data_IF_399365375810
#
_entry.id   IF_399365375810
#
_cell.length_a   1.000
_cell.length_b   1.000
_cell.length_c   1.000
_cell.angle_alpha   90.00
_cell.angle_beta   90.00
_cell.angle_gamma   90.00
#
_symmetry.space_group_name_H-M   'P 1'
#
loop_
_entity.id
_entity.type
_entity.pdbx_description
1 polymer ?
#
# COMPACT_ATOMS: atom_id res chain seq x y z
N UNK A 1 20.32 -18.12 6.74
CA UNK A 1 19.90 -19.30 5.61
C UNK A 1 18.10 -18.65 4.96
N UNK A 2 17.88 -18.52 3.55
CA UNK A 2 16.74 -18.16 2.75
C UNK A 2 15.97 -18.50 3.49
N UNK A 3 14.42 -18.18 3.87
CA UNK A 3 13.76 -19.01 4.62
C UNK A 3 12.31 -18.93 3.55
N UNK A 4 12.05 -20.37 3.70
CA UNK A 4 10.81 -21.12 2.79
C UNK A 4 9.32 -20.43 3.50
N UNK A 5 8.47 -20.09 3.07
CA UNK A 5 7.24 -19.79 3.97
C UNK A 5 6.27 -20.22 2.81
N UNK A 6 4.85 -21.02 3.39
CA UNK A 6 4.04 -21.13 2.66
C UNK A 6 3.03 -20.57 2.92
N UNK A 7 1.90 -19.95 1.71
CA UNK A 7 0.64 -19.44 2.14
C UNK A 7 -0.05 -20.31 1.23
N UNK A 8 -1.18 -20.12 2.00
CA UNK A 8 -2.90 -21.02 1.34
C UNK A 8 -3.87 -20.20 1.75
N UNK A 9 -4.90 -20.34 1.33
CA UNK A 9 -5.95 -20.11 2.00
C UNK A 9 -7.26 -18.62 0.72
N UNK A 10 -8.14 -18.54 0.95
CA UNK A 10 -9.43 -17.86 -0.04
C UNK A 10 -9.41 -16.72 0.25
N UNK A 11 -8.03 -15.75 0.72
CA UNK A 11 -7.62 -14.29 0.73
C UNK A 11 -7.04 -14.06 -0.13
N UNK A 12 -7.08 -13.63 -1.41
CA UNK A 12 -6.13 -12.85 -2.17
C UNK A 12 -5.17 -11.78 -1.63
N UNK A 13 -5.75 -11.04 -0.74
CA UNK A 13 -5.42 -9.57 -0.12
C UNK A 13 -4.28 -10.03 1.01
N UNK A 14 -4.67 -10.95 1.97
CA UNK A 14 -4.07 -10.98 3.02
C UNK A 14 -2.83 -12.13 1.73
N UNK A 15 -2.51 -13.05 1.33
CA UNK A 15 -1.94 -13.71 0.79
C UNK A 15 -0.73 -12.79 0.44
N UNK A 16 -1.15 -11.79 -0.42
CA UNK A 16 -0.25 -10.32 -0.74
C UNK A 16 0.17 -9.62 0.47
N UNK A 17 -0.56 -9.34 1.57
CA UNK A 17 -0.03 -8.77 2.39
C UNK A 17 1.40 -9.53 3.12
N UNK A 18 0.97 -11.13 3.53
CA UNK A 18 1.84 -11.87 3.77
C UNK A 18 3.22 -12.14 3.18
N UNK A 19 2.39 -12.37 1.58
CA UNK A 19 3.78 -12.29 1.17
C UNK A 19 5.02 -10.70 1.36
N UNK A 20 4.12 -9.76 0.92
CA UNK A 20 4.88 -8.65 1.07
C UNK A 20 5.80 -8.23 2.38
N UNK A 21 5.05 -9.07 4.01
CA UNK A 21 5.95 -9.07 4.96
C UNK A 21 6.89 -9.86 4.68
N UNK A 22 7.23 -11.22 4.21
CA UNK A 22 8.27 -11.76 4.09
C UNK A 22 8.99 -11.06 2.94
N UNK A 23 8.57 -10.71 1.84
CA UNK A 23 10.06 -10.11 1.12
C UNK A 23 10.71 -9.00 1.69
N UNK A 24 9.73 -7.80 2.63
CA UNK A 24 10.50 -7.17 3.40
C UNK A 24 11.49 -7.36 4.28
N UNK A 25 10.88 -8.16 5.26
CA UNK A 25 11.72 -8.16 6.31
C UNK A 25 12.37 -9.90 6.54
N UNK A 26 12.09 -10.81 5.44
CA UNK A 26 12.94 -12.28 5.68
C UNK A 26 13.52 -12.15 4.21
N UNK A 27 14.65 -12.32 4.27
CA UNK A 27 15.47 -12.86 3.30
C UNK A 27 15.51 -14.37 2.87
N UNK A 28 13.68 -14.72 2.26
CA UNK A 28 13.53 -15.84 1.84
C UNK A 28 12.40 -15.93 1.15
N UNK A 29 11.80 -17.25 0.52
CA UNK A 29 11.06 -17.37 -1.27
C UNK A 29 9.38 -17.35 -0.30
N UNK A 30 8.41 -17.70 -0.92
CA UNK A 30 7.38 -17.46 -0.90
C UNK A 30 7.29 -18.06 -1.71
N UNK A 31 5.89 -19.00 -1.36
CA UNK A 31 5.19 -20.48 -2.24
C UNK A 31 3.99 -20.48 -1.91
N UNK A 32 3.16 -20.22 -2.77
CA UNK A 32 1.60 -19.71 -2.75
C UNK A 32 0.68 -21.10 -3.47
N UNK A 33 -0.36 -21.47 -2.41
CA UNK A 33 -1.27 -22.38 -3.15
C UNK A 33 -2.29 -21.97 -2.69
N UNK A 34 -3.42 -21.85 -3.88
CA UNK A 34 -4.84 -21.65 -4.04
C UNK A 34 -5.76 -22.17 -3.24
N UNK A 35 -5.18 -23.33 -2.89
CA UNK A 35 -6.77 -23.51 -2.02
C UNK A 35 -5.82 -24.67 -0.68
N UNK A 36 -6.59 -24.80 0.08
CA UNK A 36 -6.29 -25.48 1.71
C UNK A 36 -6.11 -26.56 1.52
N UNK A 37 -6.73 -26.90 0.37
CA UNK A 37 -7.06 -28.94 0.32
C UNK A 37 -5.96 -28.99 -0.64
N UNK A 38 -5.01 -28.16 -0.94
CA UNK A 38 -3.82 -28.59 -2.53
C UNK A 38 -2.62 -28.92 -0.96
N UNK A 39 -3.02 -28.54 0.37
CA UNK A 39 -1.83 -28.89 1.56
C UNK A 39 -1.85 -30.89 1.52
N UNK A 40 -2.87 -30.71 1.29
CA UNK A 40 -2.97 -32.60 1.63
C UNK A 40 -1.54 -33.33 0.75
N UNK A 41 -1.67 -32.68 -0.68
CA UNK A 41 -0.41 -33.31 -1.54
C UNK A 41 0.99 -33.01 -1.88
N UNK A 42 1.04 -32.35 -0.92
CA UNK A 42 2.50 -31.85 -0.68
C UNK A 42 3.40 -32.97 -0.11
N UNK A 43 4.51 -33.85 -0.75
CA UNK A 43 5.09 -34.63 -0.61
C UNK A 43 6.51 -33.72 -0.39
N UNK A 44 6.99 -33.91 0.54
CA UNK A 44 8.05 -32.96 1.48
C UNK A 44 8.02 -32.04 2.09
N UNK A 45 7.42 -31.87 3.18
CA UNK A 45 7.32 -30.81 4.01
C UNK A 45 8.52 -30.42 4.36
N UNK A 46 9.43 -30.96 4.24
CA UNK A 46 11.07 -30.32 5.16
C UNK A 46 11.84 -29.01 4.23
N UNK A 47 11.38 -28.86 3.11
CA UNK A 47 11.33 -27.24 2.34
C UNK A 47 10.95 -25.89 2.95
N UNK A 48 9.31 -25.97 4.29
CA UNK A 48 9.37 -24.99 4.27
C UNK A 48 9.18 -25.07 5.77
N UNK A 49 9.66 -23.62 6.29
CA UNK A 49 10.10 -23.01 7.52
C UNK A 49 8.93 -22.91 8.34
N UNK A 50 7.74 -22.38 7.46
CA UNK A 50 6.30 -21.61 8.32
C UNK A 50 5.34 -21.74 7.16
N UNK A 51 4.42 -22.15 7.85
CA UNK A 51 3.09 -22.07 7.13
C UNK A 51 2.03 -20.89 7.40
N UNK A 52 1.38 -20.20 6.96
CA UNK A 52 0.29 -19.56 6.91
C UNK A 52 -0.47 -19.25 5.92
N UNK A 53 -1.76 -19.55 7.19
CA UNK A 53 -3.11 -20.17 6.11
C UNK A 53 -4.27 -18.93 6.32
N UNK A 54 -4.70 -18.19 5.83
CA UNK A 54 -5.79 -17.73 5.57
C UNK A 54 -6.89 -18.10 5.30
N UNK A 55 -7.83 -18.30 6.76
CA UNK A 55 -9.08 -19.06 6.58
C UNK A 55 -10.25 -18.05 7.68
N UNK A 56 -10.46 -17.32 7.22
CA UNK A 56 -10.96 -16.15 7.95
C UNK A 56 -12.34 -16.42 8.30
N UNK A 57 -13.31 -17.56 7.54
CA UNK A 57 -14.30 -18.06 7.84
C UNK A 57 -14.19 -19.23 9.21
N UNK A 58 -12.85 -19.87 9.12
CA UNK A 58 -12.70 -21.20 10.18
C UNK A 58 -13.51 -21.12 11.19
N UNK A 59 -14.29 -22.89 11.02
CA UNK A 59 -15.56 -22.71 12.23
C UNK A 59 -14.25 -23.38 13.29
N UNK A 60 -14.94 -24.14 14.69
CA UNK A 60 -14.53 -24.38 15.50
C UNK A 60 -14.29 -25.85 15.42
N UNK A 61 -14.39 -27.06 14.08
CA UNK A 61 -13.74 -27.38 13.41
C UNK A 61 -12.32 -27.81 12.72
N UNK A 62 -11.96 -26.34 12.72
CA UNK A 62 -11.07 -26.37 11.96
C UNK A 62 -9.59 -27.31 12.43
N UNK A 63 -8.85 -27.94 11.62
CA UNK A 63 -8.05 -28.62 11.69
C UNK A 63 -6.78 -28.45 10.22
N UNK A 64 -5.40 -28.56 10.61
CA UNK A 64 -4.25 -28.32 10.12
C UNK A 64 -4.11 -29.42 8.93
N UNK A 65 -4.18 -29.32 7.82
CA UNK A 65 -3.87 -30.48 7.04
C UNK A 65 -2.80 -31.64 7.17
N UNK A 66 -2.79 -32.78 6.71
CA UNK A 66 -1.99 -33.22 7.05
C UNK A 66 -0.71 -32.91 6.84
N UNK A 67 -0.31 -32.82 5.44
CA UNK A 67 0.51 -32.46 4.57
C UNK A 67 1.49 -31.17 5.17
N UNK A 68 0.65 -30.27 6.02
CA UNK A 68 1.36 -29.38 6.88
C UNK A 68 1.68 -29.58 8.03
N UNK A 69 1.17 -30.21 8.69
CA UNK A 69 0.95 -30.74 10.65
C UNK A 69 2.50 -30.71 11.05
N UNK A 70 3.66 -30.95 10.45
CA UNK A 70 4.87 -30.51 11.22
C UNK A 70 5.41 -29.43 10.95
N UNK A 71 4.60 -28.74 10.15
CA UNK A 71 5.40 -27.00 10.46
C UNK A 71 5.01 -26.33 11.40
N UNK A 72 5.69 -25.36 11.62
CA UNK A 72 5.20 -24.32 12.22
C UNK A 72 3.76 -23.45 11.32
N UNK A 73 2.70 -23.63 11.99
CA UNK A 73 1.55 -23.16 11.31
C UNK A 73 0.86 -21.52 12.02
N UNK A 74 0.76 -20.70 11.34
CA UNK A 74 0.01 -19.71 11.77
C UNK A 74 -1.45 -19.36 11.08
N UNK A 75 -2.38 -19.59 11.56
CA UNK A 75 -3.80 -18.66 10.70
C UNK A 75 -4.32 -17.24 11.10
N UNK A 76 -4.98 -17.14 9.92
CA UNK A 76 -5.19 -15.69 9.88
C UNK A 76 -7.05 -16.16 9.64
N UNK A 77 -8.02 -15.33 10.87
CA UNK A 77 -9.00 -16.12 11.10
C UNK A 77 -9.62 -14.47 12.29
N UNK A 78 -11.02 -14.67 11.65
CA UNK A 78 -11.95 -13.65 12.54
C UNK A 78 -12.80 -14.72 13.35
N UNK A 79 -12.20 -16.00 14.13
CA UNK A 79 -12.95 -16.52 15.02
C UNK A 79 -12.44 -16.65 16.14
N UNK A 80 -12.83 -15.93 17.33
CA UNK A 80 -12.57 -15.86 18.66
C UNK A 80 -11.88 -17.27 19.24
N UNK A 81 -12.46 -18.00 18.88
CA UNK A 81 -12.19 -19.11 19.72
C UNK A 81 -10.73 -19.53 19.27
N UNK A 82 -10.49 -19.90 18.04
CA UNK A 82 -9.52 -20.41 17.83
C UNK A 82 -7.93 -19.22 18.12
N UNK A 83 -8.62 -17.88 17.80
CA UNK A 83 -6.86 -17.03 18.42
C UNK A 83 -6.76 -16.98 19.79
N UNK A 84 -7.87 -17.50 20.82
CA UNK A 84 -7.69 -17.50 21.86
C UNK A 84 -6.60 -18.55 22.53
N UNK A 85 -7.03 -19.73 21.46
CA UNK A 85 -6.74 -21.37 21.90
C UNK A 85 -6.15 -21.81 20.88
N UNK A 86 -4.84 -21.42 20.10
CA UNK A 86 -4.80 -21.91 18.79
C UNK A 86 -3.76 -23.07 19.24
N UNK A 87 -3.00 -23.38 19.86
CA UNK A 87 -2.87 -24.87 20.70
C UNK A 87 -3.75 -26.18 20.46
N UNK A 88 -4.85 -25.93 20.83
CA UNK A 88 -6.05 -26.78 20.78
C UNK A 88 -6.46 -27.46 18.70
N UNK A 89 -6.01 -26.60 18.16
CA UNK A 89 -6.04 -26.58 16.75
C UNK A 89 -4.98 -27.47 16.22
N UNK A 90 -3.83 -27.19 17.01
CA UNK A 90 -2.29 -27.38 16.52
C UNK A 90 -1.75 -26.46 15.61
N UNK A 91 -2.14 -25.14 16.12
CA UNK A 91 -1.12 -23.71 15.43
C UNK A 91 -0.62 -23.71 16.25
N UNK A 92 0.66 -23.24 15.87
CA UNK A 92 2.10 -22.63 16.35
C UNK A 92 1.13 -21.14 17.10
N UNK A 93 0.26 -20.17 16.23
CA UNK A 93 -0.26 -19.07 16.79
C UNK A 93 -1.85 -18.88 15.69
N UNK A 94 -2.60 -17.90 16.21
CA UNK A 94 -3.63 -17.37 15.25
C UNK A 94 -3.48 -15.89 15.74
N UNK A 95 -4.23 -15.50 14.24
CA UNK A 95 -4.17 -13.68 14.75
C UNK A 95 -5.60 -13.89 13.99
N UNK A 96 -6.00 -12.18 14.94
CA UNK A 96 -7.43 -11.91 13.89
C UNK A 96 -7.00 -11.16 12.35
N UNK A 97 -7.53 -10.97 11.64
CA UNK A 97 -7.99 -10.29 10.31
C UNK A 97 -8.49 -8.77 10.80
N UNK A 98 -7.78 -8.33 10.88
CA UNK A 98 -7.85 -6.44 10.97
C UNK A 98 -8.48 -5.81 9.72
N UNK A 99 -9.95 -5.82 10.22
CA UNK A 99 -10.81 -5.64 9.61
C UNK A 99 -11.36 -4.29 10.07
N UNK A 100 -10.30 -3.39 10.16
CA UNK A 100 -10.44 -2.06 10.64
C UNK A 100 -9.49 -1.13 10.34
N UNK A 101 -9.35 -0.14 9.69
CA UNK A 101 -8.64 1.36 9.45
C UNK A 101 -6.87 0.68 9.35
N UNK A 102 -6.50 1.95 8.66
CA UNK A 102 -4.88 1.99 8.89
C UNK A 102 -4.01 1.45 10.08
N UNK A 103 -4.40 2.41 11.48
CA UNK A 103 -3.59 1.56 12.44
C UNK A 103 -3.52 0.27 12.46
N UNK A 104 -5.40 -0.38 12.00
CA UNK A 104 -5.44 -1.69 12.18
C UNK A 104 -4.28 -2.88 11.58
N UNK A 105 -3.90 -2.20 10.23
CA UNK A 105 -3.53 -3.27 9.10
C UNK A 105 -1.75 -2.88 9.52
N UNK A 106 -1.05 -1.71 10.25
CA UNK A 106 0.50 -1.55 10.12
C UNK A 106 0.83 -2.39 11.47
N UNK A 107 -0.47 -2.64 12.66
CA UNK A 107 -0.36 -3.49 13.71
C UNK A 107 -0.60 -4.93 13.21
N UNK A 108 -1.59 -5.17 12.00
CA UNK A 108 -1.73 -6.67 12.14
C UNK A 108 -0.09 -7.05 11.24
N UNK A 109 0.48 -6.37 10.44
CA UNK A 109 1.94 -6.67 9.67
C UNK A 109 2.97 -6.89 10.22
N UNK A 110 2.85 -5.49 11.44
CA UNK A 110 3.99 -5.95 13.22
C UNK A 110 3.87 -7.27 13.61
N UNK A 111 2.49 -7.96 14.15
CA UNK A 111 2.08 -8.96 15.05
C UNK A 111 2.48 -9.95 14.07
N UNK A 112 1.62 -10.10 12.68
CA UNK A 112 2.31 -11.27 11.71
C UNK A 112 3.98 -11.74 11.57
N UNK A 113 4.55 -10.20 11.31
CA UNK A 113 5.77 -10.62 11.49
C UNK A 113 6.63 -11.16 12.40
N UNK A 114 6.19 -10.43 13.80
CA UNK A 114 6.51 -11.01 15.06
C UNK A 114 6.44 -12.49 15.62
N UNK A 115 5.13 -13.10 14.81
CA UNK A 115 4.76 -14.51 15.32
C UNK A 115 5.26 -15.33 13.59
N UNK A 116 5.80 -15.13 12.45
CA UNK A 116 6.41 -15.90 11.33
C UNK A 116 8.06 -15.91 11.96
N UNK A 117 8.90 -14.90 12.78
CA UNK A 117 10.03 -14.70 12.92
C UNK A 117 9.87 -15.57 14.49
N UNK A 118 9.33 -15.76 15.10
CA UNK A 118 9.31 -16.80 16.47
C UNK A 118 8.86 -18.17 15.82
N UNK A 119 7.93 -18.45 14.96
CA UNK A 119 7.66 -19.68 14.43
C UNK A 119 8.96 -20.34 13.77
N UNK A 120 10.01 -19.18 12.97
CA UNK A 120 11.09 -19.72 11.81
C UNK A 120 12.06 -20.36 13.44
N UNK A 121 11.90 -19.34 14.63
CA UNK A 121 13.35 -19.34 15.33
C UNK A 121 13.29 -20.69 16.38
N UNK A 122 11.83 -21.33 16.39
CA UNK A 122 11.90 -22.14 17.76
C UNK A 122 11.96 -23.13 17.04
N UNK A 123 12.47 -23.30 15.57
CA UNK A 123 13.33 -24.76 14.97
C UNK A 123 14.66 -24.94 15.22
N UNK A 124 14.90 -24.04 15.30
CA UNK A 124 16.74 -23.81 15.66
C UNK A 124 16.89 -24.56 17.34
N UNK A 125 15.66 -24.53 18.23
CA UNK A 125 15.91 -25.37 19.79
C UNK A 125 15.58 -26.75 19.47
N UNK A 126 16.19 -27.55 19.40
CA UNK A 126 16.47 -28.95 20.10
C UNK A 126 15.57 -29.23 21.24
N UNK A 127 14.70 -30.17 21.48
CA UNK A 127 14.65 -31.14 22.54
C UNK A 127 14.81 -30.93 23.86
N UNK A 128 13.46 -30.40 24.61
CA UNK A 128 13.63 -30.43 26.14
C UNK A 128 12.31 -29.69 26.41
N UNK A 129 10.94 -30.68 26.91
CA UNK A 129 9.81 -30.04 27.67
C UNK A 129 10.08 -29.40 28.30
N UNK A 130 9.61 -28.36 28.08
CA UNK A 130 8.75 -26.98 29.22
C UNK A 130 7.27 -26.11 28.54
N UNK A 131 6.61 -27.38 29.48
CA UNK A 131 5.31 -26.20 29.74
C UNK A 131 5.62 -25.19 30.77
N UNK A 132 5.40 -23.71 30.04
CA UNK A 132 4.98 -22.86 30.63
C UNK A 132 3.99 -22.06 30.42
N UNK A 133 2.71 -21.10 31.12
CA UNK A 133 1.88 -20.63 30.67
C UNK A 133 2.10 -19.21 30.30
N UNK A 134 1.58 -18.56 29.14
CA UNK A 134 2.21 -17.33 28.34
C UNK A 134 1.14 -16.86 28.95
N UNK A 135 1.26 -16.57 30.38
CA UNK A 135 0.80 -14.65 31.10
C UNK A 135 1.69 -13.95 31.55
N UNK A 136 2.18 -12.92 30.20
CA UNK A 136 3.39 -12.04 30.20
C UNK A 136 2.71 -11.32 29.24
N UNK A 137 1.78 -10.20 29.41
CA UNK A 137 1.82 -8.82 28.78
C UNK A 137 3.08 -8.00 28.83
N UNK A 138 4.24 -8.48 27.88
CA UNK A 138 5.28 -7.46 27.47
C UNK A 138 4.82 -6.21 27.67
N UNK A 139 4.69 -5.07 28.85
CA UNK A 139 4.53 -3.98 28.54
C UNK A 139 5.48 -2.95 27.32
N UNK A 140 4.94 -2.00 26.81
CA UNK A 140 6.21 -1.89 25.66
C UNK A 140 7.69 -1.52 25.92
N UNK A 141 8.61 -2.04 25.93
CA UNK A 141 9.83 -2.11 26.17
C UNK A 141 10.03 -0.48 25.34
N UNK A 142 10.35 0.48 25.89
CA UNK A 142 10.97 1.82 25.09
C UNK A 142 12.15 1.19 24.76
N UNK A 143 11.72 1.42 23.76
CA UNK A 143 12.79 1.67 22.32
C UNK A 143 13.03 3.11 22.38
N UNK A 144 13.94 3.54 23.36
CA UNK A 144 14.81 4.22 22.82
C UNK A 144 15.50 4.63 21.59
N UNK A 145 14.83 4.95 20.45
CA UNK A 145 15.23 5.28 19.14
C UNK A 145 16.42 6.34 19.39
N UNK A 146 17.59 5.62 19.35
CA UNK A 146 18.58 6.66 19.09
C UNK A 146 18.28 7.28 17.58
N UNK A 147 18.07 8.29 18.18
CA UNK A 147 18.29 9.38 17.10
C UNK A 147 19.00 9.22 15.70
N UNK A 148 19.00 8.78 14.69
CA UNK A 148 19.39 9.05 14.07
C UNK A 148 19.22 10.47 13.46
N UNK A 149 19.84 11.03 13.53
CA UNK A 149 19.80 12.73 13.01
C UNK A 149 20.28 12.95 11.67
N UNK A 150 19.57 12.77 10.78
CA UNK A 150 18.92 12.90 9.40
C UNK A 150 19.64 14.05 8.97
N UNK A 151 21.14 13.87 8.09
CA UNK A 151 20.93 15.19 7.76
C UNK A 151 20.35 15.83 7.21
N UNK A 152 19.81 17.56 7.43
CA UNK A 152 18.91 18.38 7.99
C UNK A 152 18.71 18.19 6.21
N UNK A 153 17.24 17.67 5.41
CA UNK A 153 16.83 18.40 4.44
C UNK A 153 16.48 20.17 4.63
N UNK A 154 17.10 20.92 3.34
CA UNK A 154 16.99 21.99 3.87
C UNK A 154 15.39 22.48 4.02
N UNK A 155 15.47 22.74 5.30
CA UNK A 155 13.88 23.10 5.42
C UNK A 155 13.82 24.87 4.60
N UNK A 156 13.01 24.93 3.40
CA UNK A 156 13.17 26.02 2.61
C UNK A 156 11.50 26.18 3.40
N UNK A 157 11.30 26.61 4.61
CA UNK A 157 10.37 27.42 5.25
C UNK A 157 10.30 28.94 3.92
N UNK A 158 9.05 29.06 3.46
CA UNK A 158 8.96 30.06 1.80
C UNK A 158 9.07 30.23 0.58
N UNK A 159 9.28 28.93 0.12
CA UNK A 159 8.56 29.08 -1.26
C UNK A 159 7.11 29.62 -1.03
N UNK A 160 6.91 30.98 -1.39
CA UNK A 160 5.60 31.87 -1.50
C UNK A 160 5.16 30.91 -3.18
N UNK A 161 4.64 30.05 -3.24
CA UNK A 161 3.80 29.52 -4.03
C UNK A 161 3.08 30.46 -4.61
N UNK A 162 2.95 31.42 -5.26
CA UNK A 162 1.99 32.89 -5.87
C UNK A 162 1.98 32.29 -7.46
N UNK A 163 2.08 31.49 -7.51
CA UNK A 163 1.52 30.84 -9.02
C UNK A 163 -0.09 29.94 -9.11
N UNK A 164 -1.02 30.69 -10.37
CA UNK A 164 -2.21 29.42 -10.24
C UNK A 164 -1.80 28.37 -10.60
N UNK A 165 -2.11 27.32 -9.71
CA UNK A 165 -2.27 25.95 -10.07
C UNK A 165 -3.06 25.40 -11.44
N UNK A 166 -2.19 24.75 -12.23
CA UNK A 166 -3.11 24.51 -12.95
C UNK A 166 -3.00 23.15 -13.47
N UNK A 167 -2.65 22.12 -12.67
CA UNK A 167 -2.67 20.79 -12.60
C UNK A 167 -2.36 19.72 -11.26
N UNK A 168 -3.27 18.91 -10.76
CA UNK A 168 -2.92 18.42 -9.59
C UNK A 168 -2.91 16.88 -10.14
N UNK A 169 -1.79 16.27 -9.98
CA UNK A 169 -1.00 14.99 -9.69
C UNK A 169 -1.27 14.02 -8.98
N UNK A 170 -2.44 12.77 -8.89
CA UNK A 170 -1.95 11.90 -7.38
C UNK A 170 -1.42 10.77 -7.52
N UNK A 171 -1.11 10.42 -7.31
CA UNK A 171 -0.86 8.18 -7.12
C UNK A 171 -0.93 7.71 -5.82
N UNK A 172 -1.74 6.41 -5.85
CA UNK A 172 -1.68 5.70 -4.92
C UNK A 172 -1.83 4.07 -5.72
N UNK A 173 -1.81 3.52 -4.06
CA UNK A 173 -2.19 2.10 -4.42
C UNK A 173 -2.92 1.87 -3.13
N UNK A 174 -2.39 0.50 -2.56
CA UNK A 174 -3.41 -0.43 -0.96
C UNK A 174 -3.54 0.82 -0.10
N UNK A 175 -4.82 1.15 0.03
CA UNK A 175 -5.43 1.76 0.75
C UNK A 175 -5.94 3.29 0.34
N UNK A 176 -5.75 3.25 -0.97
CA UNK A 176 -5.35 4.67 -2.12
C UNK A 176 -7.02 4.86 -2.33
N UNK A 177 -7.84 3.41 -2.72
CA UNK A 177 -9.32 4.00 -3.07
C UNK A 177 -9.76 5.42 -1.91
N UNK A 178 -9.85 4.62 -0.56
CA UNK A 178 -10.64 5.77 0.62
C UNK A 178 -9.70 6.94 0.37
N UNK A 179 -8.61 6.86 0.47
CA UNK A 179 -7.28 8.14 0.74
C UNK A 179 -7.62 9.06 -0.96
N UNK A 180 -7.89 8.90 -1.57
CA UNK A 180 -7.68 9.40 -2.66
C UNK A 180 -9.11 10.12 -2.75
N UNK A 181 -10.85 9.37 -1.72
CA UNK A 181 -11.65 10.24 -1.80
C UNK A 181 -11.82 10.99 -1.15
N UNK A 182 -11.17 10.78 0.44
CA UNK A 182 -10.48 12.26 1.18
C UNK A 182 -10.11 13.12 0.46
N UNK A 183 -9.36 13.27 -0.15
CA UNK A 183 -8.99 14.18 -0.49
C UNK A 183 -9.56 15.05 -1.64
N UNK A 184 -10.12 14.43 -2.82
CA UNK A 184 -10.87 14.85 -3.80
C UNK A 184 -12.49 15.33 -3.41
N UNK A 185 -13.19 14.66 -2.41
CA UNK A 185 -14.65 14.80 -2.71
C UNK A 185 -15.30 16.14 -2.43
N UNK A 186 -14.12 16.59 -1.58
CA UNK A 186 -14.18 18.30 -1.25
C UNK A 186 -13.63 19.34 -1.65
N UNK A 187 -12.96 19.16 -2.44
CA UNK A 187 -12.48 19.74 -3.66
C UNK A 187 -13.37 20.57 -4.43
N UNK A 188 -13.85 22.17 -4.53
CA UNK A 188 -14.30 22.87 -5.61
C UNK A 188 -14.81 22.63 -6.99
N UNK A 189 -15.75 22.55 -7.28
CA UNK A 189 -16.51 21.76 -8.73
C UNK A 189 -15.48 22.28 -9.81
N UNK A 190 -14.97 23.90 -9.58
CA UNK A 190 -14.13 24.49 -10.59
C UNK A 190 -12.62 24.67 -10.13
N UNK A 191 -12.20 22.95 -9.48
CA UNK A 191 -10.60 23.37 -9.14
C UNK A 191 -9.81 22.79 -10.39
N UNK A 192 -8.67 23.23 -10.47
CA UNK A 192 -7.65 22.94 -11.91
C UNK A 192 -8.20 21.06 -11.90
N UNK A 193 -8.19 20.91 -13.40
CA UNK A 193 -7.79 19.21 -13.32
C UNK A 193 -7.16 17.99 -12.63
N UNK A 194 -7.48 17.24 -12.06
CA UNK A 194 -6.74 16.39 -11.27
C UNK A 194 -6.58 14.79 -11.89
N UNK A 195 -5.50 14.65 -11.89
CA UNK A 195 -5.23 13.23 -13.01
C UNK A 195 -4.57 12.39 -11.85
N UNK A 196 -5.33 11.15 -11.44
CA UNK A 196 -5.30 9.97 -10.50
C UNK A 196 -4.60 8.27 -11.36
N UNK A 197 -3.66 7.97 -10.66
CA UNK A 197 -3.02 6.84 -10.97
C UNK A 197 -3.14 5.77 -9.60
N UNK A 198 -4.35 5.17 -9.55
CA UNK A 198 -4.06 3.78 -8.87
C UNK A 198 -4.15 2.31 -9.16
N UNK A 199 -3.20 2.01 -8.70
CA UNK A 199 -3.35 0.76 -8.68
C UNK A 199 -3.87 -0.63 -8.59
N UNK A 200 -4.84 -0.64 -9.65
CA UNK A 200 -6.12 -1.05 -9.61
C UNK A 200 -6.41 -2.04 -10.86
N UNK A 201 -6.69 -3.39 -10.95
CA UNK A 201 -6.68 -4.11 -11.93
C UNK A 201 -8.17 -3.29 -12.88
N UNK A 202 -7.42 -4.07 -14.45
CA UNK A 202 -8.69 -3.40 -15.28
C UNK A 202 -10.08 -3.74 -14.96
N UNK A 203 -10.97 -3.00 -15.47
CA UNK A 203 -12.58 -3.02 -15.29
C UNK A 203 -12.73 -2.45 -13.87
N UNK A 204 -11.67 -2.52 -12.69
CA UNK A 204 -12.32 -1.77 -11.57
C UNK A 204 -12.11 -0.09 -11.48
N UNK A 205 -11.72 -0.10 -12.51
CA UNK A 205 -10.74 1.63 -12.24
C UNK A 205 -11.81 2.58 -13.52
N UNK A 206 -12.79 1.96 -14.19
CA UNK A 206 -14.16 2.50 -14.71
C UNK A 206 -15.57 2.18 -13.47
N UNK A 207 -15.24 1.20 -12.93
CA UNK A 207 -16.19 1.17 -11.51
C UNK A 207 -15.76 2.19 -10.65
N UNK A 208 -14.94 2.55 -10.37
CA UNK A 208 -13.81 3.54 -9.38
C UNK A 208 -14.27 5.07 -9.83
N UNK A 209 -13.63 5.33 -11.29
CA UNK A 209 -14.34 6.69 -11.89
C UNK A 209 -15.68 6.68 -11.56
N UNK A 210 -16.63 5.64 -11.87
CA UNK A 210 -17.99 6.31 -11.95
C UNK A 210 -18.39 6.15 -10.56
N UNK A 211 -17.68 5.60 -9.09
CA UNK A 211 -17.90 6.48 -7.90
C UNK A 211 -17.64 7.88 -7.60
N UNK A 212 -16.48 7.59 -8.28
CA UNK A 212 -15.73 9.51 -7.90
C UNK A 212 -16.75 10.13 -8.68
N UNK A 213 -17.29 9.79 -9.44
CA UNK A 213 -17.78 10.85 -10.63
C UNK A 213 -19.36 11.59 -9.80
N UNK A 214 -19.78 10.43 -8.55
CA UNK A 214 -21.25 10.28 -7.53
C UNK A 214 -21.24 10.78 -6.90
N UNK A 215 -20.20 10.78 -6.13
CA UNK A 215 -19.47 11.60 -4.47
C UNK A 215 -18.96 13.32 -4.93
N UNK A 216 -18.28 13.70 -5.61
CA UNK A 216 -17.39 14.32 -5.71
C UNK A 216 -17.74 15.87 -6.28
N UNK A 217 -17.68 16.97 -6.00
CA UNK A 217 -17.81 17.98 -6.43
C UNK A 217 -17.80 18.05 -8.25
N UNK A 218 -16.53 18.14 -8.50
CA UNK A 218 -16.01 17.46 -9.47
C UNK A 218 -16.43 16.68 -10.52
N UNK A 219 -16.35 16.55 -12.38
CA UNK A 219 -16.64 15.14 -12.77
C UNK A 219 -15.94 14.21 -12.69
N UNK A 220 -16.01 12.72 -12.66
CA UNK A 220 -14.77 12.21 -13.00
C UNK A 220 -15.10 11.02 -13.84
N UNK A 221 -14.01 10.83 -14.37
CA UNK A 221 -14.09 9.72 -15.97
C UNK A 221 -12.32 8.55 -15.70
N UNK A 222 -13.06 7.52 -16.10
CA UNK A 222 -11.50 6.87 -16.35
C UNK A 222 -10.72 7.31 -17.67
N UNK A 223 -10.03 7.10 -17.86
CA UNK A 223 -9.10 7.80 -18.75
C UNK A 223 -9.27 7.23 -20.36
N UNK A 224 -9.31 8.11 -21.18
CA UNK A 224 -9.81 7.64 -22.52
C UNK A 224 -8.30 8.30 -23.56
N UNK A 225 -7.84 7.76 -24.52
CA UNK A 225 -6.42 8.30 -24.97
C UNK A 225 -6.91 9.19 -26.12
N UNK A 226 -6.19 10.82 -25.52
CA UNK A 226 -6.66 11.98 -26.27
C UNK A 226 -7.78 13.10 -25.66
N UNK A 227 -7.76 12.79 -24.19
CA UNK A 227 -9.02 13.51 -23.01
C UNK A 227 -8.11 14.26 -22.81
N UNK A 228 -9.17 15.86 -23.15
CA UNK A 228 -8.58 17.38 -22.82
C UNK A 228 -9.14 17.47 -21.47
N UNK A 229 -7.87 18.20 -20.36
CA UNK A 229 -7.82 18.37 -19.23
C UNK A 229 -8.63 19.78 -18.71
N UNK A 230 -9.72 19.80 -17.98
CA UNK A 230 -10.09 21.18 -17.93
C UNK A 230 -10.36 20.98 -16.11
N UNK A 231 -10.77 22.90 -15.94
CA UNK A 231 -11.35 22.88 -14.66
C UNK A 231 -12.18 21.88 -14.27
N UNK A 232 -12.50 21.64 -13.00
CA UNK A 232 -13.80 20.44 -12.47
C UNK A 232 -13.87 18.97 -13.36
N UNK A 233 -12.59 18.27 -13.63
CA UNK A 233 -12.29 17.58 -14.03
C UNK A 233 -11.44 16.28 -13.51
N UNK A 234 -11.41 15.22 -13.18
CA UNK A 234 -10.89 14.27 -12.51
C UNK A 234 -10.94 12.66 -13.51
N UNK A 235 -9.51 12.54 -14.16
CA UNK A 235 -9.23 11.40 -15.07
C UNK A 235 -8.45 10.76 -13.87
N UNK A 236 -9.30 9.25 -13.77
CA UNK A 236 -8.40 8.16 -13.40
C UNK A 236 -7.79 7.13 -14.76
N UNK A 237 -6.69 6.97 -14.16
CA UNK A 237 -5.53 5.89 -14.90
C UNK A 237 -6.55 4.44 -15.51
N UNK A 238 -6.75 4.13 -16.71
CA UNK A 238 -6.76 2.56 -16.77
C UNK A 238 -6.13 1.67 -16.22
N UNK A 239 -6.94 0.71 -15.71
CA UNK A 239 -6.06 -0.49 -15.27
C UNK A 239 -5.01 -1.11 -15.90
N UNK A 240 -4.89 -1.02 -16.92
CA UNK A 240 -3.96 -1.61 -18.24
C UNK A 240 -2.70 -0.85 -18.97
N UNK A 241 -3.22 0.38 -18.98
CA UNK A 241 -2.27 1.64 -19.89
C UNK A 241 -1.85 2.11 -19.17
N UNK A 242 -0.99 2.55 -19.39
CA UNK A 242 0.13 4.08 -18.85
C UNK A 242 -0.83 5.08 -18.98
N UNK A 243 -0.76 6.03 -18.37
CA UNK A 243 -1.02 7.60 -18.15
C UNK A 243 -0.29 8.42 -18.31
N UNK A 244 -0.16 9.07 -19.38
CA UNK A 244 0.89 10.25 -19.51
C UNK A 244 0.01 11.68 -19.84
N UNK A 245 0.54 12.75 -18.88
CA UNK A 245 -0.45 14.16 -19.55
C UNK A 245 0.81 14.36 -20.37
N UNK A 246 0.20 15.29 -21.61
CA UNK A 246 1.10 16.09 -22.75
C UNK A 246 0.28 17.41 -22.29
N UNK A 247 0.78 18.78 -23.26
CA UNK A 247 0.44 19.76 -23.73
C UNK A 247 0.82 19.88 -24.73
N UNK A 248 0.03 20.90 -25.12
CA UNK A 248 -0.29 21.34 -26.54
C UNK A 248 -1.11 22.70 -26.40
N UNK A 249 -0.83 23.52 -28.06
CA UNK A 249 -1.72 25.10 -27.82
C UNK A 249 -2.85 24.98 -27.31
N UNK A 250 -3.65 24.04 -27.50
CA UNK A 250 -5.15 24.13 -26.79
C UNK A 250 -4.76 23.87 -24.99
N UNK A 251 -3.89 23.09 -24.37
CA UNK A 251 -3.81 23.38 -23.34
C UNK A 251 -3.27 21.71 -22.95
N UNK A 252 -4.13 21.14 -21.78
CA UNK A 252 -3.38 19.93 -21.60
C UNK A 252 -4.13 18.89 -21.83
N UNK A 253 -3.86 17.37 -22.15
CA UNK A 253 -4.54 16.63 -22.27
C UNK A 253 -3.66 14.66 -22.22
N UNK A 254 -4.41 13.51 -21.97
CA UNK A 254 -3.89 12.71 -21.37
C UNK A 254 -3.46 11.85 -22.60
N UNK A 255 -2.94 10.73 -22.82
CA UNK A 255 -2.22 9.29 -23.34
C UNK A 255 -3.19 8.58 -22.51
N UNK A 256 -3.30 7.48 -23.21
CA UNK A 256 -4.41 6.48 -22.01
C UNK A 256 -3.64 5.37 -23.16
N UNK A 257 -2.72 4.38 -23.12
CA UNK A 257 -2.20 3.74 -23.93
C UNK A 257 -1.41 2.03 -23.06
N UNK A 258 -1.40 1.25 -23.79
CA UNK A 258 -0.94 -0.10 -23.41
C UNK A 258 0.43 0.66 -23.12
N UNK A 259 1.51 0.18 -22.69
CA UNK A 259 2.91 -0.10 -22.28
C UNK A 259 3.71 -1.19 -21.23
N UNK A 260 5.08 -0.90 -21.62
CA UNK A 260 5.71 -1.63 -20.45
C UNK A 260 5.31 -1.35 -18.92
N UNK A 261 5.70 -2.08 -18.01
CA UNK A 261 5.20 -1.92 -16.39
C UNK A 261 6.23 -1.42 -16.37
N UNK A 262 6.27 -0.65 -15.10
CA UNK A 262 7.52 0.36 -14.17
C UNK A 262 7.41 0.34 -13.23
N UNK A 263 8.11 -0.06 -12.28
CA UNK A 263 8.13 -0.29 -10.86
C UNK A 263 7.41 -1.45 -10.49
N UNK A 264 7.37 -2.37 -11.39
CA UNK A 264 6.48 -3.95 -11.58
C UNK A 264 4.75 -3.27 -12.25
N UNK A 265 4.16 -1.85 -12.38
CA UNK A 265 2.87 -1.50 -12.60
C UNK A 265 2.49 -1.28 -13.94
N UNK A 266 1.53 -1.20 -14.07
CA UNK A 266 0.87 -0.49 -15.62
C UNK A 266 -0.89 -0.12 -15.18
N UNK A 267 -1.32 0.86 -14.81
CA UNK A 267 -0.69 1.93 -14.88
C UNK A 267 0.63 2.33 -13.42
N UNK A 268 1.56 3.21 -14.02
CA UNK A 268 2.72 3.39 -12.66
C UNK A 268 1.99 4.60 -12.81
N UNK A 269 2.66 5.58 -11.52
CA UNK A 269 2.12 6.85 -10.97
C UNK A 269 3.75 7.30 -11.27
N UNK A 270 4.97 6.93 -10.99
CA UNK A 270 6.41 6.90 -11.65
C UNK A 270 6.21 7.77 -13.05
N UNK A 271 5.18 6.64 -13.77
CA UNK A 271 5.00 7.73 -15.39
C UNK A 271 4.21 9.07 -15.55
N UNK A 272 2.97 8.58 -14.88
CA UNK A 272 2.14 10.32 -14.49
C UNK A 272 3.22 11.07 -14.28
N UNK A 273 3.69 11.06 -13.00
CA UNK A 273 4.72 12.19 -12.31
C UNK A 273 5.31 12.81 -13.71
N UNK A 274 6.32 11.52 -14.18
CA UNK A 274 7.47 11.93 -15.01
C UNK A 274 6.91 12.76 -16.15
N UNK A 275 5.39 12.40 -16.10
CA UNK A 275 4.51 13.31 -17.48
C UNK A 275 4.62 14.69 -17.07
N UNK A 276 3.93 15.12 -16.05
CA UNK A 276 3.34 16.21 -15.52
C UNK A 276 4.94 16.90 -15.44
N UNK A 277 5.88 16.76 -14.81
CA UNK A 277 7.43 17.04 -14.65
C UNK A 277 7.42 17.75 -16.10
N UNK A 278 7.78 17.08 -17.31
CA UNK A 278 7.95 17.17 -18.34
C UNK A 278 7.24 18.40 -18.81
N UNK A 279 6.34 18.53 -18.83
CA UNK A 279 5.05 19.64 -19.59
C UNK A 279 4.31 20.80 -18.29
N UNK A 280 5.00 20.66 -16.71
CA UNK A 280 4.44 21.45 -16.37
C UNK A 280 5.20 21.43 -15.05
N UNK A 281 5.68 22.11 -14.83
CA UNK A 281 6.84 22.13 -13.73
C UNK A 281 5.91 23.28 -12.39
N UNK A 282 6.03 24.19 -12.45
CA UNK A 282 6.13 25.28 -11.39
C UNK A 282 4.06 25.47 -12.00
N UNK A 283 3.68 25.59 -10.97
CA UNK A 283 1.87 26.19 -10.93
C UNK A 283 1.21 24.17 -11.43
N UNK A 284 2.39 23.16 -10.35
CA UNK A 284 1.58 21.81 -10.50
C UNK A 284 1.50 21.61 -9.11
N UNK A 285 0.98 20.19 -8.45
CA UNK A 285 0.63 19.94 -7.45
C UNK A 285 0.87 18.35 -7.78
N UNK A 286 2.20 17.37 -6.88
CA UNK A 286 2.28 16.39 -6.88
C UNK A 286 2.00 16.07 -5.40
N UNK A 287 0.82 14.44 -5.51
CA UNK A 287 0.38 13.79 -4.28
C UNK A 287 0.68 12.65 -4.19
N UNK A 288 1.76 11.95 -3.52
CA UNK A 288 2.08 10.42 -3.11
C UNK A 288 1.24 9.95 -1.68
N UNK A 289 0.21 9.26 -1.51
CA UNK A 289 -0.78 8.62 -0.71
C UNK A 289 -0.36 7.79 -0.71
N UNK A 290 -0.96 6.72 0.46
CA UNK A 290 -0.65 5.16 0.75
C UNK A 290 -0.56 4.30 -0.24
N UNK A 291 0.48 3.53 -0.46
CA UNK A 291 0.60 2.05 -1.08
C UNK A 291 2.05 1.50 -0.36
N UNK A 292 1.71 0.67 -1.42
CA UNK A 292 2.99 -0.43 -0.98
C UNK A 292 3.90 -0.01 -2.29
N UNK A 293 5.47 -0.03 -1.70
CA UNK A 293 6.55 -0.27 -2.85
C UNK A 293 7.25 1.27 -3.23
N UNK A 294 7.37 1.21 -4.24
CA UNK A 294 8.41 2.78 -3.96
C UNK A 294 7.94 3.57 -5.61
N UNK A 295 6.65 3.32 -6.24
CA UNK A 295 6.00 3.70 -7.62
C UNK A 295 5.73 5.01 -7.57
N UNK A 296 5.96 5.89 -7.98
CA UNK A 296 5.66 7.62 -8.11
C UNK A 296 6.79 8.31 -6.92
N UNK A 297 7.60 7.81 -6.42
CA UNK A 297 8.87 8.33 -5.65
C UNK A 297 9.36 8.72 -6.72
N UNK A 298 10.28 8.22 -7.67
CA UNK A 298 11.23 8.94 -8.53
C UNK A 298 10.53 10.17 -9.63
N UNK A 299 9.45 9.48 -9.59
CA UNK A 299 8.25 11.39 -10.39
C UNK A 299 7.77 11.69 -9.72
N UNK A 300 7.72 11.75 -8.81
CA UNK A 300 7.25 12.68 -7.75
C UNK A 300 8.96 13.79 -7.57
N UNK A 301 9.78 12.97 -7.37
CA UNK A 301 11.39 13.65 -7.13
C UNK A 301 11.50 14.38 -8.67
N UNK A 302 10.54 14.10 -9.51
CA UNK A 302 10.94 14.48 -10.71
C UNK A 302 10.16 15.95 -10.93
N UNK A 303 9.07 16.20 -10.75
CA UNK A 303 7.81 16.76 -10.32
C UNK A 303 8.60 17.97 -9.51
N UNK A 304 8.91 17.69 -7.96
CA UNK A 304 9.52 18.53 -7.14
C UNK A 304 11.09 19.40 -7.79
N UNK A 305 11.76 18.81 -9.00
CA UNK A 305 12.86 19.33 -9.38
C UNK A 305 12.50 20.36 -10.62
N UNK A 306 11.67 20.22 -10.89
CA UNK A 306 10.76 21.11 -12.12
C UNK A 306 9.83 21.76 -11.35
N UNK A 307 9.88 22.00 -10.01
CA UNK A 307 9.37 23.41 -9.49
C UNK A 307 8.04 23.08 -9.34
N UNK A 308 7.31 21.66 -8.83
CA UNK A 308 5.79 21.11 -8.48
C UNK A 308 6.14 21.33 -7.26
N UNK A 309 4.85 21.46 -5.93
CA UNK A 309 4.64 21.49 -5.13
C UNK A 309 3.98 20.02 -4.84
N UNK A 310 4.89 19.94 -3.75
CA UNK A 310 4.53 17.91 -3.82
C UNK A 310 4.27 17.69 -2.32
N UNK A 311 3.30 16.97 -1.80
CA UNK A 311 2.79 16.23 -0.92
C UNK A 311 2.67 14.61 -0.83
N UNK A 312 3.15 14.85 0.67
CA UNK A 312 3.09 12.93 0.96
C UNK A 312 2.46 12.61 1.84
N UNK A 313 1.67 11.54 2.36
CA UNK A 313 1.25 11.35 2.86
C UNK A 313 1.87 10.85 4.68
N UNK A 314 1.23 11.44 5.79
CA UNK A 314 2.30 10.87 6.56
C UNK A 314 1.96 9.56 7.06
N UNK A 315 2.91 8.83 7.53
CA UNK A 315 2.99 7.80 8.37
C UNK A 315 1.51 7.27 9.21
N UNK A 316 1.44 7.97 10.16
CA UNK A 316 0.33 7.79 11.00
C UNK A 316 -0.96 7.29 10.51
N UNK A 317 -0.79 8.50 9.15
CA UNK A 317 -2.42 8.38 8.61
C UNK A 317 -2.61 6.77 7.15
N UNK A 318 -1.23 6.76 6.85
CA UNK A 318 -0.89 5.90 5.68
C UNK A 318 -1.70 4.41 5.95
N UNK A 319 -2.14 3.45 5.35
CA UNK A 319 -2.62 2.06 5.43
C UNK A 319 -1.10 1.20 5.14
N UNK A 320 -0.54 1.62 4.51
CA UNK A 320 0.35 1.24 3.87
C UNK A 320 1.49 2.41 3.94
N UNK A 321 2.55 2.97 4.77
CA UNK A 321 3.52 3.76 4.44
C UNK A 321 4.62 3.24 3.53
N UNK A 322 4.80 3.08 2.50
CA UNK A 322 5.80 2.28 1.67
C UNK A 322 5.92 3.91 0.66
N UNK A 323 5.00 3.63 -0.17
CA UNK A 323 5.12 4.87 -1.03
C UNK A 323 5.21 6.36 -0.67
N UNK A 324 4.61 6.78 -0.10
CA UNK A 324 4.95 8.10 0.63
C UNK A 324 6.22 7.68 1.33
N UNK A 325 7.11 6.75 2.07
CA UNK A 325 7.95 6.66 2.67
C UNK A 325 9.14 6.87 1.89
N UNK A 326 9.43 6.17 0.54
CA UNK A 326 10.46 5.92 -0.23
C UNK A 326 10.48 7.62 -0.74
N UNK A 327 9.03 7.70 -1.33
CA UNK A 327 9.23 9.79 -1.32
C UNK A 327 9.71 10.80 -0.36
N UNK A 328 9.51 10.40 0.58
CA UNK A 328 10.05 11.07 1.78
C UNK A 328 11.56 11.31 1.73
N UNK A 329 12.39 9.76 2.15
CA UNK A 329 13.87 9.50 1.74
C UNK A 329 14.47 10.37 0.59
N UNK A 330 13.68 9.63 -0.39
CA UNK A 330 14.40 10.46 -1.20
C UNK A 330 13.91 11.91 -1.90
N UNK A 331 13.68 12.59 -1.22
CA UNK A 331 13.46 14.01 -0.44
C UNK A 331 13.03 14.97 -2.15
N UNK A 332 11.25 13.87 -2.10
CA UNK A 332 10.74 13.70 -3.45
C UNK A 332 9.25 14.92 -2.67
N UNK A 333 9.11 14.72 -1.42
CA UNK A 333 8.10 16.01 -0.56
C UNK A 333 8.91 17.05 -0.14
N UNK A 334 7.98 17.89 -0.66
CA UNK A 334 7.87 19.27 0.04
C UNK A 334 7.19 19.41 1.83
N UNK A 335 6.53 18.69 1.97
CA UNK A 335 5.18 18.84 2.69
C UNK A 335 4.88 17.66 3.17
N UNK A 336 4.44 17.09 4.10
CA UNK A 336 4.24 15.89 5.10
C UNK A 336 3.14 16.08 5.45
N UNK A 337 1.91 15.70 5.70
CA UNK A 337 0.67 15.66 6.28
C UNK A 337 -0.39 14.50 6.53
N UNK A 338 -1.25 14.61 7.53
CA UNK A 338 -2.06 13.90 7.72
C UNK A 338 -2.69 13.91 6.51
N UNK A 339 -3.89 12.97 6.01
CA UNK A 339 -4.52 12.24 4.95
C UNK A 339 -5.91 13.82 5.05
N UNK A 340 -6.48 13.61 6.30
CA UNK A 340 -7.32 14.60 6.28
C UNK A 340 -6.78 16.13 6.09
N UNK A 341 -5.81 16.65 6.03
CA UNK A 341 -5.21 17.93 5.63
C UNK A 341 -4.85 18.28 4.10
N UNK A 342 -4.63 17.03 3.86
CA UNK A 342 -3.91 17.43 2.27
C UNK A 342 -5.11 17.94 1.30
N UNK A 343 -6.42 17.99 1.37
CA UNK A 343 -7.39 18.58 0.84
C UNK A 343 -7.14 19.99 1.09
N UNK A 344 -6.95 20.36 1.92
CA UNK A 344 -6.72 21.95 2.86
C UNK A 344 -5.70 22.60 2.47
N UNK A 345 -4.86 21.61 2.32
CA UNK A 345 -3.19 22.50 1.93
C UNK A 345 -3.43 23.18 0.20
N UNK A 346 -4.01 21.64 -0.59
CA UNK A 346 -4.44 21.65 -2.13
C UNK A 346 -5.33 23.47 -1.83
N UNK A 347 -6.31 23.01 -1.43
CA UNK A 347 -7.62 24.40 -1.89
C UNK A 347 -6.86 25.87 -1.27
N UNK A 348 -6.10 25.37 -0.20
CA UNK A 348 -5.28 26.70 0.21
C UNK A 348 -4.06 27.41 -0.71
N UNK A 349 -4.04 26.42 -1.97
CA UNK A 349 -2.59 27.02 -2.64
C UNK A 349 -3.41 27.23 -4.19
N UNK A 350 -4.72 27.31 -4.43
CA UNK A 350 -5.86 27.60 -5.43
C UNK A 350 -6.41 28.99 -5.68
#
# INVERSE_FOLDING_TARGET
MALHILITGTSAAISRITKSIVDRYCEGTVSELAELSACGELSGTAQYDCAVINELMADDNFSIPDGIKSIPTVLITSNERIISEPQKYGLFAAIKNSSGGTAGIAAFERELHSIIERAVSGKNHDSGTRTAPYSNIIKPADFSRKAVTNPKAPCIDSVSHSGNISLIAIGASTGGTDAIIEVVKELPADCPPVVIVQHMPEGFTKMYADRLDRICKMQAKEAEDGDRLRNGLIILGHGSKQLEVHKDASGFYVTSRPGEKVSGHCPSVDVLFRSVAKVSGKGTIGVILTGMGRDGAYGLADMRKAGAYTIGQDEPSCVVYGMPCVAYEEGAVIKQAPLGEIKDIIVGML
#
